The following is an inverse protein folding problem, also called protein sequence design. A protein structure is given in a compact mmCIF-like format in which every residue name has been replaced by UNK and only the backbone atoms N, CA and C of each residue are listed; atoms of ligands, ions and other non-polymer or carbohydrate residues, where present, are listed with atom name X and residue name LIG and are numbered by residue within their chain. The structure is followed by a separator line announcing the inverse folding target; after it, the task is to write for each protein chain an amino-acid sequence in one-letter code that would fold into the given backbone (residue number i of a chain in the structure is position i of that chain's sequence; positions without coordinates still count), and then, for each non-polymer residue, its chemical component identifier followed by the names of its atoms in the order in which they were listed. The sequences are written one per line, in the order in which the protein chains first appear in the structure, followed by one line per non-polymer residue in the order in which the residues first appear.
data_IF_997118481052
#
_entry.id   IF_997118481052
#
_cell.length_a   1.000
_cell.length_b   1.000
_cell.length_c   1.000
_cell.angle_alpha   90.00
_cell.angle_beta   90.00
_cell.angle_gamma   90.00
#
_symmetry.space_group_name_H-M   'P 1'
#
loop_
_entity.id
_entity.type
_entity.pdbx_description
1 polymer ?
#
# COMPACT_ATOMS: atom_id res chain seq x y z
N UNK A 1 -2.07 -12.02 48.14
CA UNK A 1 -0.83 -12.48 47.58
C UNK A 1 -1.31 -12.16 46.06
N UNK A 2 -0.54 -11.56 45.41
CA UNK A 2 -0.61 -11.42 43.77
C UNK A 2 -0.12 -12.57 43.07
N UNK A 3 -0.66 -12.74 41.58
CA UNK A 3 -0.47 -13.91 41.29
C UNK A 3 1.29 -13.43 40.48
N UNK A 4 2.07 -14.20 40.55
CA UNK A 4 3.01 -14.35 39.61
C UNK A 4 2.68 -13.85 37.86
N UNK A 5 3.71 -12.71 37.65
CA UNK A 5 3.76 -12.35 36.15
C UNK A 5 3.90 -12.97 35.52
N UNK A 6 3.33 -13.52 34.18
CA UNK A 6 3.11 -14.57 33.45
C UNK A 6 4.60 -14.47 32.38
N UNK A 7 5.17 -16.15 32.74
CA UNK A 7 6.40 -16.03 32.27
C UNK A 7 6.56 -15.83 30.53
N UNK A 8 7.64 -14.87 30.11
CA UNK A 8 7.91 -14.34 29.05
C UNK A 8 7.93 -15.97 28.38
N UNK A 9 7.38 -16.13 27.38
CA UNK A 9 7.15 -17.05 26.76
C UNK A 9 8.69 -16.92 25.41
N UNK A 10 9.50 -17.67 25.43
CA UNK A 10 10.45 -17.26 24.19
C UNK A 10 10.02 -17.78 23.05
N UNK A 11 9.16 -16.73 22.51
CA UNK A 11 9.17 -17.30 21.30
C UNK A 11 10.01 -17.78 20.32
N UNK A 12 10.25 -18.93 19.86
CA UNK A 12 11.49 -19.35 19.06
C UNK A 12 11.54 -19.10 17.92
N UNK A 13 11.79 -17.28 17.41
CA UNK A 13 11.63 -16.65 16.09
C UNK A 13 12.51 -17.57 15.47
N UNK A 14 11.18 -17.97 14.09
CA UNK A 14 11.81 -18.44 12.93
C UNK A 14 13.00 -17.39 12.41
N UNK A 15 13.69 -17.68 11.36
CA UNK A 15 14.84 -16.57 11.21
C UNK A 15 13.93 -15.46 10.38
N UNK A 16 14.20 -14.55 10.78
CA UNK A 16 13.22 -13.49 9.89
C UNK A 16 14.05 -13.37 8.32
N UNK A 17 14.82 -13.96 7.92
CA UNK A 17 15.30 -13.97 6.15
C UNK A 17 14.38 -15.56 5.75
N UNK A 18 13.58 -16.22 6.66
CA UNK A 18 13.00 -17.13 5.91
C UNK A 18 11.37 -16.72 6.08
N UNK A 19 11.11 -15.25 6.74
CA UNK A 19 10.16 -15.11 6.62
C UNK A 19 9.35 -14.18 5.40
N UNK A 20 8.40 -14.00 4.75
CA UNK A 20 8.14 -13.32 3.37
C UNK A 20 7.47 -12.42 3.07
N UNK A 21 8.14 -11.27 2.78
CA UNK A 21 7.48 -10.13 2.75
C UNK A 21 7.07 -9.56 1.61
N UNK A 22 5.68 -9.20 1.61
CA UNK A 22 4.92 -9.38 0.08
C UNK A 22 5.09 -7.06 0.10
N UNK A 23 6.36 -6.32 -0.69
CA UNK A 23 5.96 -5.89 -1.04
C UNK A 23 4.87 -4.89 -2.29
N UNK A 24 3.51 -4.30 -2.50
CA UNK A 24 2.61 -4.03 -2.98
C UNK A 24 2.97 -2.38 -3.35
N UNK A 25 2.74 -2.05 -4.45
CA UNK A 25 2.67 -0.54 -5.03
C UNK A 25 2.38 -0.62 -6.19
N UNK A 26 1.20 0.57 -6.60
CA UNK A 26 0.29 0.90 -7.78
C UNK A 26 1.69 1.20 -8.48
N UNK A 27 1.64 0.98 -9.93
CA UNK A 27 2.41 0.85 -11.06
C UNK A 27 2.97 2.55 -11.89
N UNK A 28 2.75 3.65 -10.50
CA UNK A 28 3.42 4.85 -10.57
C UNK A 28 4.66 5.32 -9.99
N UNK A 29 6.03 5.30 -10.97
CA UNK A 29 6.86 5.94 -10.44
C UNK A 29 7.31 6.24 -8.60
N UNK A 30 6.74 7.26 -8.51
CA UNK A 30 6.88 8.15 -7.22
C UNK A 30 6.21 6.91 -5.82
N UNK A 31 5.03 6.29 -6.43
CA UNK A 31 4.42 5.51 -5.16
C UNK A 31 5.38 4.21 -4.92
N UNK A 32 6.26 3.40 -6.50
CA UNK A 32 6.66 2.32 -6.47
C UNK A 32 8.27 2.44 -5.55
N UNK A 33 8.71 3.36 -5.84
CA UNK A 33 10.05 4.19 -5.91
C UNK A 33 11.21 3.93 -4.41
N UNK A 34 10.12 4.18 -3.33
CA UNK A 34 10.46 3.74 -2.16
C UNK A 34 10.53 2.71 -1.51
N UNK A 35 9.26 2.19 -2.05
CA UNK A 35 9.38 0.29 -1.54
C UNK A 35 9.95 -0.26 -2.33
N UNK A 36 10.87 -0.09 -3.84
CA UNK A 36 11.74 -0.72 -4.39
C UNK A 36 13.22 -0.90 -3.45
N UNK A 37 13.07 0.05 -3.27
CA UNK A 37 14.41 0.53 -2.67
C UNK A 37 14.37 -0.34 -1.61
N UNK A 38 13.67 -0.64 -0.40
CA UNK A 38 13.45 -1.33 0.52
C UNK A 38 13.59 -2.42 0.38
N UNK A 39 12.79 -2.89 -0.38
CA UNK A 39 12.83 -4.46 -1.18
C UNK A 39 14.04 -5.37 -2.00
N UNK A 40 14.96 -4.21 -2.44
CA UNK A 40 15.86 -4.10 -2.87
C UNK A 40 16.63 -4.48 -1.78
N UNK A 41 16.89 -3.84 -0.47
CA UNK A 41 17.82 -3.79 -0.13
C UNK A 41 17.78 -4.98 0.99
N UNK A 42 16.47 -5.35 1.50
CA UNK A 42 15.78 -6.92 2.18
C UNK A 42 16.48 -7.93 0.98
N UNK A 43 16.24 -8.10 -0.19
CA UNK A 43 16.93 -9.09 -0.77
C UNK A 43 18.39 -8.93 -1.23
N UNK A 44 19.11 -8.30 -1.06
CA UNK A 44 20.45 -8.48 -0.75
C UNK A 44 20.74 -8.62 0.35
N UNK A 45 20.41 -8.48 1.58
CA UNK A 45 20.78 -9.43 2.75
C UNK A 45 20.15 -10.15 3.10
N UNK A 46 19.41 -11.27 1.92
CA UNK A 46 18.53 -12.48 1.93
C UNK A 46 17.50 -13.00 2.59
N UNK A 47 16.54 -11.99 2.55
CA UNK A 47 15.11 -11.93 3.12
C UNK A 47 14.60 -12.24 2.06
N UNK A 48 13.18 -13.06 2.06
CA UNK A 48 12.47 -13.59 1.35
C UNK A 48 11.41 -12.63 1.10
N UNK A 49 11.24 -11.87 -0.41
CA UNK A 49 10.98 -10.87 -1.12
C UNK A 49 10.01 -10.66 -2.01
N UNK A 50 9.31 -10.14 -2.60
CA UNK A 50 8.62 -10.05 -3.56
C UNK A 50 7.72 -8.56 -3.97
N UNK A 51 8.08 -8.48 -4.91
CA UNK A 51 7.26 -7.05 -5.06
C UNK A 51 5.95 -6.96 -6.28
N UNK A 52 5.04 -6.69 -5.28
CA UNK A 52 3.57 -6.81 -6.48
C UNK A 52 3.38 -5.55 -6.70
N UNK A 53 3.61 -5.69 -7.93
CA UNK A 53 2.65 -3.82 -8.91
C UNK A 53 2.31 -4.61 -9.92
N UNK A 54 1.44 -4.05 -10.92
CA UNK A 54 0.87 -3.91 -11.95
C UNK A 54 1.79 -4.09 -13.16
N UNK A 55 1.55 -4.67 -14.30
CA UNK A 55 2.61 -5.25 -15.52
C UNK A 55 3.01 -4.20 -16.17
N UNK A 56 2.83 -3.00 -16.14
CA UNK A 56 3.49 -1.77 -16.44
C UNK A 56 4.60 -1.69 -15.34
N UNK A 57 4.68 -1.59 -14.19
CA UNK A 57 5.68 -1.63 -13.31
C UNK A 57 6.84 -3.13 -13.36
N UNK A 58 6.79 -4.26 -13.69
CA UNK A 58 7.56 -5.28 -13.55
C UNK A 58 8.83 -5.18 -14.24
N UNK A 59 9.23 -4.52 -15.37
CA UNK A 59 10.88 -4.18 -15.20
C UNK A 59 11.36 -3.43 -14.08
N UNK A 60 10.48 -2.66 -13.28
CA UNK A 60 11.19 -1.80 -12.22
C UNK A 60 11.25 -2.96 -11.27
N UNK A 61 10.53 -3.89 -11.05
CA UNK A 61 11.07 -5.13 -9.78
C UNK A 61 12.38 -5.75 -10.54
N UNK A 62 12.56 -5.98 -11.32
CA UNK A 62 14.03 -6.35 -12.31
C UNK A 62 14.63 -5.72 -11.99
N UNK A 63 14.93 -4.15 -12.55
CA UNK A 63 16.16 -3.39 -12.46
C UNK A 63 16.11 -3.09 -10.88
N UNK A 64 15.53 -3.69 -10.21
CA UNK A 64 16.20 -3.61 -8.79
C UNK A 64 16.50 -4.94 -7.89
N UNK A 65 16.46 -6.01 -8.74
CA UNK A 65 16.83 -7.11 -8.66
C UNK A 65 15.73 -8.21 -7.57
N UNK A 66 14.67 -7.77 -7.47
CA UNK A 66 13.41 -8.05 -6.58
C UNK A 66 12.52 -8.93 -7.09
N UNK A 67 12.14 -9.96 -6.87
CA UNK A 67 11.45 -10.82 -7.43
C UNK A 67 9.93 -10.57 -7.83
N UNK A 68 9.26 -10.25 -8.98
CA UNK A 68 8.14 -9.91 -9.47
C UNK A 68 7.03 -10.49 -9.43
N UNK A 69 5.98 -9.94 -8.48
CA UNK A 69 4.55 -10.47 -8.68
C UNK A 69 3.77 -10.14 -9.17
N UNK A 70 2.79 -10.10 -9.98
CA UNK A 70 1.79 -9.78 -10.70
C UNK A 70 0.98 -9.07 -10.20
N UNK A 71 0.45 -7.69 -10.24
CA UNK A 71 -0.67 -7.01 -9.38
C UNK A 71 -1.69 -6.95 -10.81
N UNK A 72 -1.81 -7.58 -11.50
CA UNK A 72 -2.78 -7.48 -12.55
C UNK A 72 -2.39 -6.32 -13.60
N UNK A 73 -3.01 -6.03 -14.86
CA UNK A 73 -2.98 -4.96 -15.73
C UNK A 73 -3.00 -3.39 -15.08
N UNK A 74 -2.86 -2.59 -15.59
CA UNK A 74 -2.86 -1.39 -14.75
C UNK A 74 -4.76 -0.83 -16.25
N UNK A 75 -5.02 -0.44 -15.08
CA UNK A 75 -6.75 -0.35 -15.52
C UNK A 75 -6.52 0.73 -16.80
N UNK A 76 -5.89 1.66 -17.11
CA UNK A 76 -5.81 2.88 -18.16
C UNK A 76 -4.30 2.48 -18.48
N UNK A 77 -4.17 2.81 -19.74
CA UNK A 77 -3.00 3.00 -20.58
C UNK A 77 -1.63 4.36 -20.27
N UNK A 78 -0.83 3.99 -20.67
CA UNK A 78 0.04 4.84 -19.86
C UNK A 78 0.46 6.23 -20.41
N UNK A 79 -0.32 6.25 -21.75
CA UNK A 79 -0.92 7.61 -22.68
C UNK A 79 -1.84 8.35 -21.61
N UNK A 80 -2.99 7.60 -21.01
CA UNK A 80 -4.08 8.48 -20.15
C UNK A 80 -3.73 8.43 -19.04
N UNK A 81 -2.44 8.20 -18.34
CA UNK A 81 -2.53 8.13 -17.18
C UNK A 81 -1.29 9.25 -17.15
N UNK A 82 -0.69 9.69 -18.03
CA UNK A 82 0.19 10.80 -18.45
C UNK A 82 -0.49 12.15 -18.72
N UNK A 83 -1.82 12.02 -19.48
CA UNK A 83 -2.54 12.76 -19.78
C UNK A 83 -2.99 13.44 -18.86
N UNK A 84 -3.69 12.66 -17.74
CA UNK A 84 -4.69 12.91 -16.53
C UNK A 84 -3.88 13.39 -15.55
N UNK A 85 -2.36 13.05 -15.36
CA UNK A 85 -1.39 13.72 -14.33
C UNK A 85 -1.19 15.09 -14.94
N UNK A 86 -0.84 15.05 -15.81
CA UNK A 86 -0.74 16.90 -16.86
C UNK A 86 -1.69 17.37 -16.66
N UNK A 87 -3.02 17.09 -16.63
CA UNK A 87 -4.12 17.83 -16.18
C UNK A 87 -4.70 18.42 -15.14
N UNK A 88 -4.46 17.16 -14.50
CA UNK A 88 -4.37 17.43 -12.75
C UNK A 88 -3.45 18.50 -11.85
N UNK A 89 -2.12 18.39 -12.65
CA UNK A 89 -0.97 19.41 -11.88
C UNK A 89 -1.24 20.67 -12.58
N UNK A 90 -2.04 20.85 -14.07
CA UNK A 90 -2.11 22.49 -14.18
C UNK A 90 -3.55 22.92 -13.77
N UNK A 91 -4.63 21.73 -12.60
CA UNK A 91 -5.43 22.36 -12.20
C UNK A 91 -5.75 23.41 -10.92
N UNK A 92 -6.09 24.74 -11.44
CA UNK A 92 -5.94 25.25 -10.16
C UNK A 92 -6.44 25.07 -9.03
N UNK A 93 -7.61 23.85 -8.71
CA UNK A 93 -7.84 23.16 -8.01
C UNK A 93 -7.51 22.28 -7.19
N UNK A 94 -7.03 22.13 -5.96
CA UNK A 94 -6.07 20.96 -5.44
C UNK A 94 -7.77 19.93 -5.31
N UNK A 95 -8.28 19.92 -5.01
CA UNK A 95 -9.68 19.35 -4.81
C UNK A 95 -9.96 18.18 -6.19
N UNK A 96 -9.78 18.98 -7.44
CA UNK A 96 -10.07 18.45 -8.72
C UNK A 96 -9.20 17.45 -9.00
N UNK A 97 -8.17 17.95 -8.85
CA UNK A 97 -6.70 17.10 -8.40
C UNK A 97 -6.95 15.52 -7.94
N UNK A 98 -7.29 16.09 -6.69
CA UNK A 98 -7.51 14.87 -5.55
C UNK A 98 -8.66 13.86 -6.06
N UNK A 99 -9.78 14.22 -6.37
CA UNK A 99 -11.32 13.51 -7.37
C UNK A 99 -10.95 12.81 -8.73
N UNK A 100 -9.74 13.31 -9.04
CA UNK A 100 -9.23 12.13 -10.10
C UNK A 100 -8.07 11.48 -9.86
N UNK A 101 -7.13 11.91 -9.11
CA UNK A 101 -6.29 10.63 -8.74
C UNK A 101 -7.19 9.14 -7.90
N UNK A 102 -7.96 10.19 -7.07
CA UNK A 102 -8.68 8.88 -6.42
C UNK A 102 -9.65 7.73 -6.94
N UNK A 103 -10.75 8.55 -7.71
CA UNK A 103 -11.19 7.87 -8.83
C UNK A 103 -11.41 7.21 -10.06
N UNK A 104 -10.07 7.56 -10.61
CA UNK A 104 -10.04 7.73 -11.75
C UNK A 104 -8.82 6.41 -11.84
N UNK A 105 -8.06 6.58 -10.99
CA UNK A 105 -6.75 5.82 -10.63
C UNK A 105 -6.78 4.63 -9.73
N UNK A 106 -6.85 5.31 -8.45
CA UNK A 106 -6.60 4.28 -7.31
C UNK A 106 -7.69 3.22 -7.30
N UNK A 107 -9.22 3.90 -7.51
CA UNK A 107 -10.11 2.79 -6.77
C UNK A 107 -10.48 2.26 -8.69
N UNK A 108 -10.07 2.85 -9.81
CA UNK A 108 -10.12 2.33 -11.00
C UNK A 108 -8.64 0.90 -10.69
N UNK A 109 -7.80 1.35 -10.37
CA UNK A 109 -6.68 0.03 -10.05
C UNK A 109 -7.04 -0.64 -8.86
N UNK A 110 -7.52 -0.75 -7.82
CA UNK A 110 -8.32 -1.51 -6.84
C UNK A 110 -9.04 -2.72 -7.10
N UNK A 111 -9.82 -3.18 -7.95
CA UNK A 111 -10.50 -4.52 -8.28
C UNK A 111 -9.57 -5.37 -9.11
N UNK A 112 -9.05 -4.98 -9.75
CA UNK A 112 -7.84 -5.53 -10.82
C UNK A 112 -6.70 -6.17 -10.21
N UNK A 113 -6.34 -5.12 -9.54
CA UNK A 113 -5.49 -5.81 -8.26
C UNK A 113 -5.66 -6.41 -7.08
N UNK A 114 -6.79 -6.64 -6.77
CA UNK A 114 -7.60 -7.61 -5.53
C UNK A 114 -7.49 -9.02 -6.13
N UNK A 115 -8.11 -8.58 -7.35
CA UNK A 115 -9.02 -10.46 -8.26
C UNK A 115 -7.60 -10.98 -8.55
N UNK A 116 -6.71 -10.07 -9.34
CA UNK A 116 -5.19 -10.80 -9.24
C UNK A 116 -4.34 -11.83 -7.76
N UNK A 117 -4.21 -10.66 -7.08
CA UNK A 117 -3.56 -11.09 -6.10
C UNK A 117 -3.85 -11.98 -4.76
N UNK A 118 -5.45 -11.98 -5.08
CA UNK A 118 -6.22 -13.00 -3.88
C UNK A 118 -5.85 -14.25 -4.07
N UNK A 119 -6.07 -15.42 -5.30
CA UNK A 119 -5.67 -16.58 -5.15
C UNK A 119 -3.88 -17.18 -5.11
N UNK A 120 -3.11 -15.52 -5.35
CA UNK A 120 -1.89 -15.62 -5.22
C UNK A 120 -1.65 -15.78 -3.80
N UNK A 121 -1.92 -14.72 -3.25
CA UNK A 121 -1.73 -14.92 -1.32
C UNK A 121 -2.67 -15.96 -0.52
N UNK A 122 -3.42 -16.60 -1.36
CA UNK A 122 -4.39 -17.02 -0.25
C UNK A 122 -3.80 -18.66 -0.43
N UNK A 123 -2.91 -18.82 -1.80
CA UNK A 123 -1.72 -20.18 -2.27
C UNK A 123 -0.60 -20.06 -1.32
N UNK A 124 -0.01 -18.71 -1.38
CA UNK A 124 1.46 -18.77 -0.23
C UNK A 124 1.12 -17.35 0.81
N UNK A 125 0.93 -17.71 1.58
CA UNK A 125 0.49 -16.54 2.44
C UNK A 125 2.16 -15.58 2.91
N UNK A 126 1.99 -14.38 2.68
CA UNK A 126 3.17 -13.92 3.33
C UNK A 126 3.10 -13.79 4.70
N UNK A 127 4.39 -13.48 5.61
CA UNK A 127 4.08 -13.25 6.80
C UNK A 127 4.00 -11.80 7.20
N UNK A 128 4.01 -10.99 6.38
CA UNK A 128 4.23 -9.81 6.34
C UNK A 128 3.90 -8.98 4.63
N UNK A 129 3.00 -7.56 4.97
CA UNK A 129 2.73 -7.54 3.21
C UNK A 129 3.06 -5.62 3.56
N UNK A 130 4.32 -5.13 3.06
CA UNK A 130 4.16 -3.84 2.88
C UNK A 130 3.68 -2.75 1.90
N UNK A 131 2.63 -2.24 2.26
CA UNK A 131 2.24 -1.34 0.90
C UNK A 131 1.84 0.35 0.66
N UNK A 132 1.77 0.54 -0.39
CA UNK A 132 1.32 1.81 -0.59
C UNK A 132 0.33 2.16 0.24
N UNK A 133 0.08 3.73 0.24
CA UNK A 133 -0.75 4.26 0.24
C UNK A 133 -2.46 4.06 -0.49
N UNK A 134 -1.97 4.24 -1.54
CA UNK A 134 -3.08 4.59 -3.05
C UNK A 134 -3.22 3.23 -3.58
N UNK A 135 -3.06 1.81 -3.03
CA UNK A 135 -3.37 0.42 -3.21
C UNK A 135 -4.49 -0.36 -2.53
N UNK A 136 -5.41 0.56 -2.64
CA UNK A 136 -6.53 0.55 -2.04
C UNK A 136 -7.20 -1.18 -2.29
N UNK A 137 -7.12 -1.82 -3.28
CA UNK A 137 -7.07 -3.60 -3.89
C UNK A 137 -6.38 -4.34 -2.70
N UNK A 138 -4.79 -3.81 -2.32
CA UNK A 138 -3.91 -4.63 -1.02
C UNK A 138 -4.32 -4.19 -0.20
N UNK A 139 -5.20 -2.96 0.47
CA UNK A 139 -5.71 -3.13 1.95
C UNK A 139 -6.39 -3.79 1.78
N UNK A 140 -7.78 -3.93 0.96
CA UNK A 140 -9.06 -5.12 1.05
C UNK A 140 -8.64 -6.35 1.18
N UNK A 141 -7.31 -6.34 0.76
CA UNK A 141 -7.12 -8.30 0.64
C UNK A 141 -6.62 -8.49 1.71
N UNK A 142 -5.51 -7.50 2.53
CA UNK A 142 -5.13 -8.07 3.95
C UNK A 142 -6.16 -7.95 4.76
N UNK A 143 -7.15 -7.16 4.63
CA UNK A 143 -8.27 -7.37 5.73
C UNK A 143 -9.14 -8.52 5.61
N UNK A 144 -9.20 -8.92 4.35
CA UNK A 144 -9.76 -10.33 3.75
C UNK A 144 -9.03 -11.73 4.43
N UNK A 145 -8.06 -11.51 3.96
CA UNK A 145 -6.94 -12.61 4.16
C UNK A 145 -5.93 -12.65 5.79
N UNK A 146 -6.54 -11.44 6.51
CA UNK A 146 -6.56 -11.46 8.06
C UNK A 146 -4.96 -11.65 8.00
N UNK A 147 -3.64 -10.68 6.93
CA UNK A 147 -2.47 -10.90 7.02
C UNK A 147 -1.92 -9.52 7.61
N UNK A 148 -1.08 -9.66 8.72
CA UNK A 148 -0.29 -8.42 8.80
C UNK A 148 0.31 -7.86 8.10
N UNK A 149 0.21 -6.13 8.25
CA UNK A 149 0.81 -5.14 7.83
C UNK A 149 1.26 -3.75 7.85
N UNK A 150 1.85 -3.41 6.67
CA UNK A 150 2.65 -2.30 7.21
C UNK A 150 1.85 -1.00 6.06
N UNK A 151 1.43 0.12 6.13
CA UNK A 151 1.54 1.06 5.22
C UNK A 151 2.95 1.87 4.89
N UNK A 152 3.09 1.80 3.63
CA UNK A 152 3.82 3.41 3.52
C UNK A 152 3.30 4.17 2.63
N UNK A 153 3.39 5.55 3.11
CA UNK A 153 3.05 6.87 2.58
C UNK A 153 4.29 7.63 1.71
N UNK A 154 4.27 7.37 0.76
CA UNK A 154 5.42 7.80 0.01
C UNK A 154 5.69 9.43 -0.15
N UNK A 155 5.12 10.46 0.70
CA UNK A 155 5.08 11.61 0.95
C UNK A 155 5.57 12.15 2.57
N UNK A 156 5.07 13.37 2.44
CA UNK A 156 5.95 13.91 3.40
C UNK A 156 4.34 13.97 4.33
N UNK A 157 4.72 13.17 6.09
CA UNK A 157 3.63 12.98 7.04
C UNK A 157 3.32 13.97 7.20
N UNK A 158 1.83 14.98 6.43
CA UNK A 158 1.81 15.92 7.38
C UNK A 158 0.52 16.03 8.25
N UNK A 159 0.56 14.60 8.56
CA UNK A 159 -0.15 14.50 9.91
C UNK A 159 -0.14 13.27 10.61
N UNK A 160 1.08 13.23 11.26
CA UNK A 160 1.05 11.95 12.41
C UNK A 160 0.42 12.19 13.49
N UNK A 161 -0.91 12.72 13.44
CA UNK A 161 -2.11 13.27 14.76
C UNK A 161 -3.35 12.74 13.97
N UNK A 162 -3.57 11.88 13.22
CA UNK A 162 -4.88 11.64 12.68
C UNK A 162 -5.90 11.26 13.58
N UNK A 163 -6.88 12.16 13.51
CA UNK A 163 -7.94 11.85 14.86
C UNK A 163 -8.22 10.90 14.88
N UNK A 164 -8.39 10.15 16.30
CA UNK A 164 -8.68 8.45 16.68
C UNK A 164 -10.02 8.82 15.80
N UNK A 165 -10.78 7.24 15.38
CA UNK A 165 -11.33 6.70 14.25
C UNK A 165 -13.10 7.07 14.69
N UNK A 166 -13.18 7.77 16.15
CA UNK A 166 -14.52 8.79 16.60
C UNK A 166 -14.41 9.89 16.47
N UNK A 167 -13.31 10.54 15.88
CA UNK A 167 -13.65 12.26 15.32
C UNK A 167 -13.62 12.02 13.81
N UNK A 168 -14.70 13.18 13.47
CA UNK A 168 -14.69 12.70 11.84
C UNK A 168 -13.76 13.43 11.10
N UNK A 169 -12.91 12.63 10.26
CA UNK A 169 -11.93 12.74 9.52
C UNK A 169 -12.34 13.07 8.18
N UNK A 170 -11.34 14.03 7.22
CA UNK A 170 -11.54 14.25 5.69
C UNK A 170 -12.34 13.30 5.19
N UNK A 171 -13.71 12.71 4.36
CA UNK A 171 -14.13 11.88 3.84
C UNK A 171 -15.23 11.20 4.97
N UNK A 172 -15.13 11.15 6.01
CA UNK A 172 -16.01 10.46 7.02
C UNK A 172 -17.21 11.57 7.40
N UNK A 173 -18.43 11.67 7.53
CA UNK A 173 -20.03 12.00 7.86
C UNK A 173 -19.53 13.09 8.51
N UNK A 174 -19.66 14.24 8.45
CA UNK A 174 -19.85 15.55 9.66
C UNK A 174 -21.09 15.82 10.38
N UNK A 175 -20.33 15.94 11.68
CA UNK A 175 -21.60 16.31 12.25
C UNK A 175 -21.63 17.97 12.06
N UNK A 176 -22.92 18.50 12.27
CA UNK A 176 -23.40 19.62 12.39
C UNK A 176 -23.04 20.53 13.53
N UNK A 177 -22.08 20.50 14.43
CA UNK A 177 -21.34 20.96 15.41
C UNK A 177 -20.43 21.07 15.34
N UNK A 178 -19.30 20.88 14.36
CA UNK A 178 -17.66 21.09 13.97
C UNK A 178 -17.07 22.73 14.04
N UNK A 179 -16.32 22.83 14.73
CA UNK A 179 -16.10 24.27 15.15
C UNK A 179 -14.37 24.55 13.69
N UNK A 180 -14.30 25.48 13.15
CA UNK A 180 -13.80 25.66 12.05
C UNK A 180 -12.33 24.77 11.99
N UNK A 181 -11.74 24.54 13.12
CA UNK A 181 -10.28 24.10 13.63
C UNK A 181 -10.45 22.30 13.81
N UNK A 182 -11.84 21.94 13.58
CA UNK A 182 -12.34 20.46 14.07
C UNK A 182 -12.56 19.94 11.97
N UNK A 183 -12.50 20.89 11.14
CA UNK A 183 -12.76 20.59 9.76
C UNK A 183 -11.68 20.20 8.90
#
# INVERSE_FOLDING_TARGET
MTPPPPKCQIVTHTDAKQKHVVFVSIAIKGHALPLLRIASEMHQRGYRVSFATHESGKDWAHSYGVPFLSAGPFPISAEDLRSKLKVMTRDSSNFRGILTMFNDIYVAAARPMFDTLLPQLNQSPPDLVVMDIATIGAQDLVHKLQLPYIINSPSIMFDLGGAPSYIPAWGTGYSIHMSLWNR
#
